data_IF_946885217363
#
_entry.id   IF_946885217363
#
_cell.length_a   1.000
_cell.length_b   1.000
_cell.length_c   1.000
_cell.angle_alpha   90.00
_cell.angle_beta   90.00
_cell.angle_gamma   90.00
#
_symmetry.space_group_name_H-M   'P 1'
#
loop_
_entity.id
_entity.type
_entity.pdbx_description
1 polymer ?
#
# COMPACT_ATOMS: atom_id res chain seq x y z
N UNK A 1 42.03 -9.49 -13.75
CA UNK A 1 42.39 -11.28 -12.84
C UNK A 1 42.55 -10.56 -11.34
N UNK A 2 41.12 -10.42 -10.69
CA UNK A 2 41.12 -9.82 -9.48
C UNK A 2 41.15 -10.72 -8.41
N UNK A 3 41.79 -11.04 -7.50
CA UNK A 3 42.02 -11.70 -6.17
C UNK A 3 40.99 -11.31 -4.85
N UNK A 4 40.46 -12.10 -4.69
CA UNK A 4 39.04 -12.42 -4.29
C UNK A 4 39.74 -13.07 -3.35
N UNK A 5 40.02 -12.21 -1.50
CA UNK A 5 40.42 -13.10 -0.09
C UNK A 5 39.36 -12.63 0.65
N UNK A 6 38.46 -14.03 0.68
CA UNK A 6 37.57 -13.95 1.74
C UNK A 6 38.53 -14.79 3.19
N UNK A 7 38.43 -13.85 4.58
CA UNK A 7 39.07 -13.36 5.65
C UNK A 7 37.90 -13.43 6.51
N UNK A 8 38.11 -14.31 7.82
CA UNK A 8 36.48 -14.67 8.39
C UNK A 8 36.89 -13.61 9.77
N UNK A 9 35.40 -13.67 10.31
CA UNK A 9 34.86 -13.73 11.78
C UNK A 9 35.76 -12.87 12.72
N UNK A 10 35.00 -11.88 12.98
CA UNK A 10 35.11 -11.26 14.48
C UNK A 10 34.00 -11.71 15.61
N UNK A 11 34.05 -11.52 16.68
CA UNK A 11 33.47 -12.46 17.83
C UNK A 11 31.71 -11.45 18.02
N UNK A 12 31.97 -10.47 16.91
CA UNK A 12 30.60 -9.65 17.08
C UNK A 12 29.50 -9.73 15.76
N UNK A 13 29.60 -10.52 14.76
CA UNK A 13 28.77 -11.18 13.83
C UNK A 13 28.87 -10.46 12.67
N UNK A 14 30.08 -9.21 12.46
CA UNK A 14 30.02 -8.70 11.14
C UNK A 14 30.56 -9.20 9.78
N UNK A 15 30.35 -8.81 9.03
CA UNK A 15 30.95 -9.33 7.40
C UNK A 15 31.36 -8.32 6.57
N UNK A 16 32.73 -7.78 6.81
CA UNK A 16 33.74 -7.20 5.59
C UNK A 16 33.87 -7.65 4.35
N UNK A 17 33.63 -6.87 3.39
CA UNK A 17 34.49 -7.54 1.71
C UNK A 17 35.29 -6.33 1.44
N UNK A 18 36.71 -6.65 1.57
CA UNK A 18 37.73 -5.89 1.00
C UNK A 18 38.29 -5.90 -0.63
N UNK A 19 38.09 -5.14 -1.19
CA UNK A 19 38.41 -4.74 -2.45
C UNK A 19 39.89 -4.69 -3.01
N UNK A 20 41.10 -4.58 -3.43
CA UNK A 20 42.00 -4.14 -3.17
C UNK A 20 42.14 -4.47 -4.75
N UNK A 21 42.83 -3.05 -5.66
CA UNK A 21 43.81 -2.92 -6.42
C UNK A 21 45.07 -3.83 -6.77
N UNK A 22 45.83 -3.76 -7.86
CA UNK A 22 47.06 -4.37 -7.86
C UNK A 22 48.15 -3.96 -7.42
N UNK A 23 48.00 -2.42 -6.88
CA UNK A 23 48.85 -1.86 -6.48
C UNK A 23 48.52 -1.50 -4.76
N UNK A 24 47.78 -2.41 -4.04
CA UNK A 24 48.15 -2.42 -2.72
C UNK A 24 47.14 -0.89 -1.91
N UNK A 25 46.52 -0.41 -2.68
CA UNK A 25 45.78 0.53 -1.89
C UNK A 25 44.20 0.56 -1.67
N UNK A 26 43.81 0.59 -0.43
CA UNK A 26 42.32 0.27 0.13
C UNK A 26 41.02 1.05 -1.07
N UNK A 27 40.30 0.28 -1.09
CA UNK A 27 38.62 1.25 -1.52
C UNK A 27 38.55 0.90 -0.89
N UNK A 28 37.35 1.48 0.28
CA UNK A 28 36.48 1.87 0.91
C UNK A 28 36.10 0.45 1.65
N UNK A 29 36.11 0.61 3.34
CA UNK A 29 35.31 0.10 3.69
C UNK A 29 34.05 0.25 3.72
N UNK A 30 33.07 -0.52 4.26
CA UNK A 30 31.75 -1.12 4.13
C UNK A 30 30.87 -1.25 4.81
N UNK A 31 30.07 -1.10 5.81
CA UNK A 31 29.82 -1.51 7.01
C UNK A 31 27.93 -1.66 6.77
N UNK A 32 28.05 -3.25 6.82
CA UNK A 32 26.65 -3.66 6.70
C UNK A 32 26.00 -4.12 7.95
N UNK A 33 25.28 -3.36 8.29
CA UNK A 33 23.58 -3.38 9.23
C UNK A 33 22.25 -3.79 8.45
N UNK A 34 22.03 -4.94 9.04
CA UNK A 34 21.20 -5.92 8.58
C UNK A 34 19.91 -5.07 7.51
N UNK A 35 20.22 -5.48 6.74
CA UNK A 35 19.10 -5.36 5.06
C UNK A 35 18.61 -6.77 4.33
N UNK A 36 17.33 -7.15 4.23
CA UNK A 36 17.26 -8.26 4.01
C UNK A 36 17.01 -8.20 2.45
N UNK A 37 17.65 -7.00 1.65
CA UNK A 37 17.87 -7.26 0.58
C UNK A 37 19.54 -8.11 -0.45
N UNK A 38 19.13 -9.18 -0.72
CA UNK A 38 19.81 -9.59 -1.16
C UNK A 38 20.06 -9.44 -2.67
N UNK A 39 19.12 -8.80 -3.22
CA UNK A 39 19.38 -7.99 -4.68
C UNK A 39 20.37 -6.90 -4.46
N UNK A 40 21.36 -6.68 -3.32
CA UNK A 40 21.97 -5.63 -3.50
C UNK A 40 23.80 -5.78 -3.90
N UNK A 41 23.93 -7.89 -3.71
CA UNK A 41 25.00 -8.18 -4.10
C UNK A 41 24.97 -8.20 -5.43
N UNK A 42 24.23 -8.73 -6.55
CA UNK A 42 23.97 -8.81 -7.52
C UNK A 42 24.29 -7.30 -8.30
N UNK A 43 23.32 -6.47 -8.03
CA UNK A 43 23.65 -5.44 -8.84
C UNK A 43 24.95 -4.13 -8.68
N UNK A 44 25.56 -4.29 -7.51
CA UNK A 44 27.23 -4.05 -7.24
C UNK A 44 27.89 -4.55 -8.04
N UNK A 45 27.69 -5.75 -8.41
CA UNK A 45 28.93 -5.97 -9.58
C UNK A 45 28.72 -5.27 -11.06
N UNK A 46 27.30 -5.41 -11.42
CA UNK A 46 27.47 -4.41 -12.59
C UNK A 46 27.81 -3.08 -12.95
N UNK A 47 27.23 -2.42 -11.78
CA UNK A 47 27.85 -0.89 -11.76
C UNK A 47 29.13 -0.77 -12.10
N UNK A 48 30.11 -1.72 -11.74
CA UNK A 48 31.68 -1.46 -11.56
C UNK A 48 31.97 -1.80 -13.04
N UNK A 49 31.34 -2.94 -14.41
CA UNK A 49 31.54 -3.00 -15.43
C UNK A 49 31.11 -2.66 -16.16
N UNK A 50 30.36 -1.26 -16.40
CA UNK A 50 30.23 -0.44 -17.43
C UNK A 50 29.17 -0.96 -18.40
N UNK A 51 28.41 -1.71 -18.50
CA UNK A 51 27.24 -2.51 -19.03
C UNK A 51 26.32 -2.34 -18.21
N UNK A 52 25.32 -1.35 -18.59
CA UNK A 52 23.91 -1.26 -18.26
C UNK A 52 23.26 -0.45 -19.85
N UNK A 53 22.77 -1.03 -20.50
CA UNK A 53 21.74 -0.72 -21.02
C UNK A 53 20.34 -0.02 -20.00
N UNK A 54 19.93 0.89 -20.93
CA UNK A 54 18.69 1.19 -20.08
C UNK A 54 17.99 0.27 -19.58
N UNK A 55 17.25 0.26 -18.10
CA UNK A 55 16.41 -0.97 -18.03
C UNK A 55 15.23 -0.80 -18.93
N UNK A 56 14.99 -1.49 -19.71
CA UNK A 56 13.54 -1.96 -19.89
C UNK A 56 12.22 -2.07 -18.80
N UNK A 57 11.54 -0.85 -19.05
CA UNK A 57 10.50 -0.86 -18.42
C UNK A 57 9.45 -2.50 -18.16
N UNK A 58 9.51 -3.08 -17.02
CA UNK A 58 9.04 -4.13 -16.58
C UNK A 58 7.62 -3.83 -16.58
N UNK A 59 6.71 -3.95 -17.47
CA UNK A 59 5.71 -3.57 -16.95
C UNK A 59 4.84 -5.30 -16.24
N UNK A 60 4.87 -5.25 -15.30
CA UNK A 60 3.71 -6.62 -14.98
C UNK A 60 2.84 -6.99 -15.29
N UNK A 61 2.11 -8.02 -15.57
CA UNK A 61 1.33 -8.06 -16.40
C UNK A 61 -0.01 -9.00 -15.60
N UNK A 62 -1.33 -8.33 -15.43
CA UNK A 62 -2.30 -8.74 -14.20
C UNK A 62 -2.33 -10.48 -14.71
N UNK A 63 -2.95 -11.14 -13.27
CA UNK A 63 -3.38 -12.36 -14.02
C UNK A 63 -4.26 -12.49 -12.94
N UNK A 64 -5.51 -13.42 -13.24
CA UNK A 64 -6.73 -13.93 -12.81
C UNK A 64 -6.56 -15.11 -11.31
N UNK A 65 -7.20 -15.03 -10.52
CA UNK A 65 -6.97 -15.55 -9.48
C UNK A 65 -8.59 -15.51 -8.61
N UNK A 66 -9.31 -16.89 -9.14
CA UNK A 66 -10.13 -16.73 -8.25
C UNK A 66 -11.59 -15.58 -9.02
N UNK A 67 -11.62 -15.53 -10.26
CA UNK A 67 -11.99 -13.95 -10.65
C UNK A 67 -11.71 -12.74 -10.24
N UNK A 68 -10.43 -12.74 -9.44
CA UNK A 68 -9.73 -11.38 -8.88
C UNK A 68 -8.65 -10.60 -9.63
N UNK A 69 -8.30 -9.93 -10.27
CA UNK A 69 -6.80 -9.45 -11.00
C UNK A 69 -6.13 -8.54 -10.08
N UNK A 70 -5.07 -9.75 -10.01
CA UNK A 70 -4.27 -9.38 -9.27
C UNK A 70 -2.19 -9.47 -10.51
N UNK A 71 -1.35 -8.87 -9.11
CA UNK A 71 0.11 -8.25 -10.07
C UNK A 71 1.10 -9.52 -10.23
N UNK A 72 1.02 -10.21 -11.42
CA UNK A 72 2.28 -11.08 -11.41
C UNK A 72 3.64 -10.75 -11.16
N UNK A 73 3.79 -11.74 -9.82
CA UNK A 73 5.35 -11.00 -9.23
C UNK A 73 5.26 -10.21 -8.44
N UNK A 74 4.32 -9.51 -7.83
CA UNK A 74 3.74 -9.12 -6.87
C UNK A 74 3.05 -10.18 -5.80
N UNK A 75 1.68 -11.13 -6.23
CA UNK A 75 1.21 -11.52 -6.03
C UNK A 75 1.77 -13.23 -6.18
N UNK A 76 0.94 -14.26 -5.32
CA UNK A 76 1.43 -15.29 -5.67
C UNK A 76 -0.26 -16.42 -5.24
N UNK A 77 -0.99 -17.17 -6.26
CA UNK A 77 -2.11 -17.69 -6.10
C UNK A 77 -1.84 -18.50 -4.79
N UNK A 78 -1.06 -19.61 -5.25
CA UNK A 78 -0.42 -20.41 -4.01
C UNK A 78 -0.20 -20.07 -2.69
N UNK A 79 0.53 -19.18 -2.47
CA UNK A 79 0.07 -18.08 -1.42
C UNK A 79 -0.91 -17.61 -0.80
N UNK A 80 -1.57 -17.19 -1.40
CA UNK A 80 -3.10 -17.06 -1.46
C UNK A 80 -3.52 -17.45 -0.88
N UNK A 81 -4.15 -18.77 -1.19
CA UNK A 81 -4.38 -19.77 -0.32
C UNK A 81 -3.91 -20.57 0.56
N UNK A 82 -2.83 -20.21 0.82
CA UNK A 82 -2.15 -20.47 2.04
C UNK A 82 -2.63 -19.24 3.21
N UNK A 83 -2.55 -18.17 3.02
CA UNK A 83 -3.07 -16.91 3.48
C UNK A 83 -4.78 -17.01 3.71
N UNK A 84 -5.29 -17.33 2.84
CA UNK A 84 -6.80 -18.06 3.15
C UNK A 84 -6.94 -18.64 4.46
N UNK A 85 -6.07 -19.87 4.95
CA UNK A 85 -6.28 -20.68 5.63
C UNK A 85 -5.63 -20.60 7.04
N UNK A 86 -4.47 -19.37 6.54
CA UNK A 86 -4.02 -18.78 8.12
C UNK A 86 -4.65 -18.20 9.44
N UNK A 87 -3.95 -18.68 10.79
CA UNK A 87 -4.73 -18.55 11.94
C UNK A 87 -4.47 -17.52 11.82
N UNK A 88 -6.00 -16.45 12.88
CA UNK A 88 -6.33 -15.03 12.95
C UNK A 88 -6.12 -14.98 14.66
N UNK A 89 -5.54 -13.67 14.95
CA UNK A 89 -5.55 -13.68 16.19
C UNK A 89 -6.46 -12.56 16.63
N UNK A 90 -7.28 -12.60 17.53
CA UNK A 90 -8.47 -11.13 17.61
C UNK A 90 -7.23 -9.72 17.77
N UNK A 91 -6.01 -9.76 18.44
CA UNK A 91 -5.41 -8.95 18.11
C UNK A 91 -5.11 -8.49 16.91
N UNK A 92 -4.78 -9.24 15.69
CA UNK A 92 -4.67 -8.51 14.82
C UNK A 92 -5.41 -7.46 14.27
N UNK A 93 -4.84 -6.64 13.38
CA UNK A 93 -5.63 -5.47 12.23
C UNK A 93 -5.15 -5.44 10.97
N UNK A 94 -6.33 -5.39 10.31
CA UNK A 94 -6.79 -5.50 8.94
C UNK A 94 -7.14 -3.74 8.33
N UNK A 95 -6.22 -3.25 7.89
CA UNK A 95 -6.69 -2.23 7.17
C UNK A 95 -7.24 -2.28 5.72
N UNK A 96 -8.40 -2.03 5.29
CA UNK A 96 -8.62 -2.27 3.66
C UNK A 96 -9.34 -1.65 3.35
N UNK A 97 -8.76 -1.48 2.48
CA UNK A 97 -8.93 -0.15 1.21
C UNK A 97 -9.15 -1.16 -0.20
N UNK A 98 -10.12 -0.87 -1.28
CA UNK A 98 -9.69 -0.87 -2.34
C UNK A 98 -8.84 0.40 -3.17
N UNK A 99 -8.30 -0.32 -4.20
CA UNK A 99 -6.89 0.67 -4.64
C UNK A 99 -6.79 2.16 -4.47
N UNK A 100 -5.91 3.27 -3.92
CA UNK A 100 -6.08 4.74 -3.88
C UNK A 100 -7.22 5.03 -3.12
N UNK A 101 -7.94 4.67 -2.15
CA UNK A 101 -8.61 4.85 -1.10
C UNK A 101 -7.95 5.36 0.19
N UNK A 102 -6.85 5.53 -0.12
CA UNK A 102 -6.11 6.26 1.11
C UNK A 102 -5.03 5.60 2.23
N UNK A 103 -4.91 3.94 1.42
CA UNK A 103 -4.50 3.03 2.13
C UNK A 103 -2.94 3.76 3.16
N UNK A 104 -2.01 4.63 2.72
CA UNK A 104 -0.44 4.89 3.13
C UNK A 104 -0.74 6.03 4.10
N UNK A 105 -2.45 6.70 3.71
CA UNK A 105 -2.54 7.55 5.17
C UNK A 105 -3.02 6.79 6.37
N UNK A 106 -3.79 5.82 6.04
CA UNK A 106 -4.23 4.72 7.24
C UNK A 106 -2.76 4.26 7.82
N UNK A 107 -1.74 3.67 6.70
CA UNK A 107 -0.40 3.22 7.43
C UNK A 107 -0.26 4.13 8.31
N UNK A 108 0.22 5.25 7.79
CA UNK A 108 0.61 6.45 8.71
C UNK A 108 -0.35 7.14 10.03
N UNK A 109 -1.16 7.02 10.13
CA UNK A 109 -2.43 6.98 11.36
C UNK A 109 -2.07 5.73 12.12
N UNK A 110 -2.10 4.61 11.20
CA UNK A 110 -2.23 3.99 12.80
C UNK A 110 -0.72 3.75 13.29
N UNK A 111 0.60 3.60 12.16
CA UNK A 111 1.56 3.64 12.82
C UNK A 111 1.50 4.61 14.05
N UNK A 112 1.10 5.44 13.91
CA UNK A 112 0.91 6.82 14.63
C UNK A 112 0.27 6.41 16.16
N UNK A 113 -0.61 5.87 15.73
CA UNK A 113 -1.61 5.53 16.85
C UNK A 113 -1.26 4.28 17.98
N UNK A 114 0.31 3.23 17.49
CA UNK A 114 0.59 2.52 18.40
C UNK A 114 1.81 3.16 18.75
N UNK A 115 2.00 3.79 18.59
CA UNK A 115 3.35 5.28 18.68
C UNK A 115 2.87 6.34 19.65
N UNK A 116 1.19 6.19 20.42
CA UNK A 116 1.18 7.56 20.56
C UNK A 116 1.46 8.85 19.97
N UNK A 117 1.10 9.35 19.08
CA UNK A 117 1.60 10.14 18.38
C UNK A 117 3.14 10.85 18.13
N UNK A 118 4.02 9.72 18.90
CA UNK A 118 5.48 9.79 18.57
C UNK A 118 6.10 10.08 17.24
N UNK A 119 6.48 10.67 16.34
CA UNK A 119 6.65 11.14 15.23
C UNK A 119 8.41 10.27 15.34
N UNK A 120 8.97 10.71 15.36
CA UNK A 120 10.54 9.46 15.99
C UNK A 120 10.51 8.05 15.90
N UNK A 121 9.50 7.49 15.99
CA UNK A 121 9.36 6.12 16.00
C UNK A 121 9.19 6.10 14.88
N UNK A 122 8.80 6.94 13.43
CA UNK A 122 8.19 6.43 12.80
C UNK A 122 9.01 6.63 11.37
N UNK A 123 10.59 7.42 11.58
CA UNK A 123 11.78 8.08 10.77
C UNK A 123 12.63 7.31 10.57
N UNK A 124 12.52 5.80 10.56
CA UNK A 124 13.69 4.43 10.41
C UNK A 124 13.21 3.68 9.48
N UNK A 125 11.93 4.07 9.04
CA UNK A 125 11.24 2.73 8.45
C UNK A 125 10.37 3.22 7.15
N UNK A 126 9.91 3.26 5.81
CA UNK A 126 8.73 3.67 4.99
C UNK A 126 7.86 2.98 6.01
N UNK A 127 6.11 3.68 5.68
CA UNK A 127 4.91 2.91 5.90
C UNK A 127 4.71 1.97 5.57
N UNK A 128 5.02 1.60 4.15
CA UNK A 128 5.01 -0.08 3.27
C UNK A 128 5.71 -1.06 4.18
N UNK A 129 6.71 -0.66 4.73
CA UNK A 129 7.47 -1.77 5.80
C UNK A 129 7.15 -1.74 7.08
N UNK A 130 6.72 -0.63 7.80
CA UNK A 130 5.53 -0.74 9.35
C UNK A 130 4.05 -1.48 8.96
N UNK A 131 3.64 -1.40 7.90
CA UNK A 131 2.15 -1.69 7.80
C UNK A 131 2.30 -2.62 6.38
N UNK A 132 2.83 -3.36 6.01
CA UNK A 132 2.83 -4.16 5.00
C UNK A 132 1.36 -4.81 4.43
N UNK A 133 1.44 -4.76 3.15
CA UNK A 133 0.19 -5.54 2.28
C UNK A 133 0.47 -7.05 2.67
N UNK A 134 -1.02 -7.04 3.15
CA UNK A 134 -0.98 -8.82 3.62
C UNK A 134 -0.64 -10.38 2.51
N UNK A 135 -1.30 -9.20 1.16
CA UNK A 135 -1.72 -10.42 -0.09
C UNK A 135 -0.37 -10.12 -0.55
N UNK A 136 0.99 -9.52 -0.10
CA UNK A 136 2.09 -9.99 -1.36
C UNK A 136 2.42 -11.00 -0.66
N UNK A 137 3.37 -11.63 -1.99
CA UNK A 137 3.77 -12.70 -1.63
C UNK A 137 4.78 -13.25 -0.48
N UNK A 138 5.56 -11.96 -0.42
CA UNK A 138 6.57 -12.31 0.38
C UNK A 138 6.44 -11.59 2.22
N UNK A 139 5.30 -11.41 2.03
CA UNK A 139 4.38 -11.03 3.03
C UNK A 139 4.11 -11.96 4.19
N UNK A 140 3.27 -12.60 3.00
CA UNK A 140 2.30 -13.94 3.15
C UNK A 140 3.36 -15.03 3.58
N UNK A 141 4.63 -15.17 3.33
CA UNK A 141 5.50 -16.13 3.73
C UNK A 141 5.83 -15.98 5.03
N UNK A 142 5.73 -14.77 5.65
CA UNK A 142 6.29 -14.41 6.38
C UNK A 142 4.95 -14.34 8.28
N UNK A 143 3.82 -14.32 7.36
CA UNK A 143 2.79 -14.15 7.98
C UNK A 143 2.21 -14.90 9.12
N UNK A 144 2.63 -15.53 8.86
CA UNK A 144 2.06 -17.17 10.08
C UNK A 144 3.16 -16.95 11.27
N UNK A 145 4.39 -16.67 10.73
CA UNK A 145 5.70 -16.66 11.78
C UNK A 145 5.69 -15.14 12.79
N UNK A 146 5.03 -14.42 12.29
CA UNK A 146 4.48 -12.99 12.78
C UNK A 146 4.40 -13.22 14.10
N UNK A 147 4.90 -12.09 15.73
CA UNK A 147 4.16 -12.20 16.32
C UNK A 147 2.91 -11.37 16.52
N UNK A 148 1.78 -11.56 16.84
CA UNK A 148 0.50 -10.78 17.40
C UNK A 148 0.93 -9.34 18.70
N UNK A 149 0.37 -8.17 18.42
CA UNK A 149 -0.27 -8.22 16.99
C UNK A 149 0.47 -7.27 15.66
N UNK A 150 -0.40 -8.39 14.63
CA UNK A 150 -0.27 -8.36 13.38
C UNK A 150 -1.11 -7.07 12.90
N UNK A 151 -0.26 -5.63 12.32
CA UNK A 151 -1.55 -4.82 11.62
C UNK A 151 -0.71 -4.60 10.26
N UNK A 152 -1.84 -4.55 9.19
CA UNK A 152 -1.34 -5.26 7.59
C UNK A 152 -2.78 -3.88 7.30
N UNK A 153 -2.29 -3.57 5.82
CA UNK A 153 -2.79 -3.17 5.09
C UNK A 153 -3.59 -4.39 3.92
N UNK A 154 -4.85 -4.27 2.94
CA UNK A 154 -4.97 -5.20 2.01
C UNK A 154 -6.48 -4.59 0.97
N UNK A 155 -6.00 -5.10 -0.22
CA UNK A 155 -6.95 -4.56 -1.21
C UNK A 155 -8.06 -5.95 -1.42
N UNK A 156 -7.79 -7.39 -0.72
CA UNK A 156 -8.56 -8.19 -1.48
C UNK A 156 -9.67 -8.07 -0.70
N UNK A 157 -10.94 -8.73 -1.72
CA UNK A 157 -12.03 -8.66 -1.57
C UNK A 157 -12.56 -9.50 -0.22
N UNK A 158 -13.65 -9.52 0.55
CA UNK A 158 -13.96 -9.98 1.84
C UNK A 158 -13.94 -11.48 1.40
N UNK A 159 -14.42 -12.28 0.40
CA UNK A 159 -14.20 -13.36 0.79
C UNK A 159 -13.20 -14.19 0.22
N UNK A 160 -11.92 -13.41 -0.41
CA UNK A 160 -10.34 -14.22 -0.33
C UNK A 160 -9.76 -13.03 0.71
N UNK A 161 -9.97 -12.74 1.64
CA UNK A 161 -9.20 -12.38 2.98
C UNK A 161 -9.48 -13.34 3.68
N UNK A 162 -8.10 -13.77 5.06
CA UNK A 162 -8.06 -14.62 5.89
C UNK A 162 -9.71 -15.54 6.25
N UNK A 163 -10.38 -16.68 6.13
CA UNK A 163 -11.32 -17.15 6.69
C UNK A 163 -12.10 -16.94 8.22
N UNK A 164 -10.88 -17.03 8.98
CA UNK A 164 -11.55 -16.40 10.04
C UNK A 164 -11.78 -14.87 10.70
N UNK A 165 -11.40 -14.15 9.97
CA UNK A 165 -12.04 -12.89 9.71
C UNK A 165 -13.48 -12.71 9.87
N UNK A 166 -14.36 -13.58 8.81
CA UNK A 166 -15.52 -13.73 8.83
C UNK A 166 -15.92 -14.51 10.19
N UNK A 167 -15.50 -14.95 11.48
CA UNK A 167 -15.97 -15.46 12.17
C UNK A 167 -15.67 -14.52 13.34
N UNK A 168 -15.47 -13.21 12.88
CA UNK A 168 -15.03 -12.00 13.99
C UNK A 168 -13.82 -11.90 14.82
N UNK A 169 -12.70 -12.80 14.13
CA UNK A 169 -11.45 -12.68 14.60
C UNK A 169 -10.91 -12.00 13.98
N UNK A 170 -9.48 -11.42 15.15
CA UNK A 170 -9.16 -9.96 14.49
C UNK A 170 -9.92 -8.65 14.46
N UNK A 171 -9.33 -7.32 14.15
CA UNK A 171 -10.21 -6.22 13.67
C UNK A 171 -9.68 -5.90 12.11
N UNK A 172 -10.89 -5.23 11.65
CA UNK A 172 -10.64 -4.77 10.06
C UNK A 172 -10.93 -3.40 10.19
N UNK A 173 -10.94 -2.16 9.74
CA UNK A 173 -10.54 -0.91 9.37
C UNK A 173 -10.95 -1.05 8.37
N UNK A 174 -12.07 -0.43 7.65
CA UNK A 174 -12.61 -0.75 5.86
C UNK A 174 -12.29 0.84 5.94
N UNK A 175 -11.78 1.39 4.71
CA UNK A 175 -11.92 2.65 4.22
C UNK A 175 -12.33 2.96 2.64
N UNK A 176 -13.50 3.54 2.51
CA UNK A 176 -14.00 3.51 1.00
C UNK A 176 -13.64 4.69 0.89
N UNK A 177 -13.80 5.06 -0.68
CA UNK A 177 -13.85 6.31 -1.28
C UNK A 177 -14.29 6.78 -2.38
N UNK A 178 -15.16 7.67 -3.06
CA UNK A 178 -15.84 8.06 -3.91
C UNK A 178 -15.07 7.71 -5.31
N UNK A 179 -15.86 6.94 -6.12
CA UNK A 179 -15.25 5.71 -7.19
C UNK A 179 -14.54 7.08 -8.22
N UNK A 180 -15.56 8.07 -7.96
CA UNK A 180 -14.78 9.05 -9.22
C UNK A 180 -13.41 9.50 -9.35
N UNK A 181 -13.14 9.78 -8.09
CA UNK A 181 -12.03 10.27 -7.31
C UNK A 181 -10.59 8.95 -7.14
N UNK A 182 -11.35 8.18 -6.75
CA UNK A 182 -10.52 7.05 -7.30
C UNK A 182 -10.02 6.46 -8.07
N UNK A 183 -10.56 6.50 -9.62
CA UNK A 183 -10.75 6.54 -10.91
C UNK A 183 -9.79 7.10 -11.02
N UNK A 184 -10.27 8.75 -10.53
CA UNK A 184 -8.65 9.79 -11.37
C UNK A 184 -7.08 9.41 -10.68
N UNK A 185 -7.22 9.39 -9.41
CA UNK A 185 -6.01 8.57 -8.17
C UNK A 185 -5.52 7.60 -9.31
N UNK A 186 -5.83 6.64 -9.44
CA UNK A 186 -5.61 5.13 -10.53
C UNK A 186 -4.99 5.44 -11.56
N UNK A 187 -5.75 6.35 -12.19
CA UNK A 187 -5.03 6.80 -13.57
C UNK A 187 -3.34 7.48 -13.61
N UNK A 188 -3.78 8.69 -12.51
CA UNK A 188 -2.49 8.70 -12.50
C UNK A 188 -1.24 8.02 -11.86
N UNK A 189 -2.13 7.27 -10.95
CA UNK A 189 -0.74 6.32 -10.50
C UNK A 189 -0.46 4.99 -11.38
N UNK A 190 -1.41 4.67 -12.81
CA UNK A 190 -0.87 4.28 -13.61
C UNK A 190 0.08 4.99 -14.50
N UNK A 191 -0.02 5.95 -14.31
CA UNK A 191 1.03 6.55 -15.19
C UNK A 191 2.71 6.51 -14.41
N UNK A 192 2.02 7.14 -13.42
CA UNK A 192 3.35 7.16 -12.06
C UNK A 192 4.16 6.00 -11.87
N UNK A 193 3.21 4.69 -11.94
CA UNK A 193 4.32 3.47 -11.47
C UNK A 193 4.35 2.86 -12.87
N UNK A 194 5.72 2.28 -12.70
CA UNK A 194 6.52 1.53 -14.05
C UNK A 194 6.01 0.24 -13.73
N UNK A 195 5.15 -0.32 -12.52
CA UNK A 195 4.73 -2.11 -12.83
C UNK A 195 3.45 -1.80 -13.38
N UNK A 196 2.59 -1.11 -13.53
CA UNK A 196 1.48 -0.83 -14.77
C UNK A 196 1.46 -0.47 -15.45
N UNK A 197 1.24 -0.78 -16.59
CA UNK A 197 0.53 -0.38 -18.28
C UNK A 197 0.41 0.78 -18.48
N UNK A 198 0.78 1.40 -18.80
CA UNK A 198 0.76 2.90 -19.39
C UNK A 198 -0.76 3.31 -19.72
N UNK A 199 -1.55 4.04 -19.20
CA UNK A 199 -2.76 4.33 -19.90
C UNK A 199 -2.97 5.04 -21.27
N UNK A 200 -3.59 4.42 -22.64
CA UNK A 200 -3.34 5.28 -23.63
C UNK A 200 -3.71 6.71 -23.47
N UNK A 201 -4.86 6.87 -22.97
CA UNK A 201 -6.17 8.07 -22.95
C UNK A 201 -6.73 7.60 -21.50
N UNK A 202 -7.82 8.80 -20.64
CA UNK A 202 -8.23 9.13 -20.03
C UNK A 202 -9.56 8.28 -20.14
N UNK A 203 -10.03 8.38 -21.68
CA UNK A 203 -11.20 7.62 -21.61
C UNK A 203 -11.14 6.04 -21.41
N UNK A 204 -10.31 5.12 -22.61
CA UNK A 204 -9.79 3.77 -22.50
C UNK A 204 -9.34 3.35 -21.08
N UNK A 205 -9.14 4.20 -20.18
CA UNK A 205 -8.86 3.93 -18.35
C UNK A 205 -10.19 3.80 -17.76
N UNK A 206 -11.27 4.46 -18.06
CA UNK A 206 -12.32 4.56 -17.46
C UNK A 206 -13.52 3.71 -17.97
N UNK A 207 -12.97 2.72 -19.09
CA UNK A 207 -13.67 1.79 -19.63
C UNK A 207 -13.31 0.69 -18.90
N UNK A 208 -11.98 0.55 -18.74
CA UNK A 208 -11.17 -0.13 -18.04
C UNK A 208 -11.74 -0.34 -16.31
N UNK A 209 -11.70 0.91 -15.63
CA UNK A 209 -12.29 0.78 -14.68
C UNK A 209 -13.38 0.85 -14.18
N UNK A 210 -14.59 0.99 -15.60
CA UNK A 210 -16.09 0.82 -14.86
C UNK A 210 -16.41 -0.90 -15.35
N UNK A 211 -15.68 -1.85 -15.82
CA UNK A 211 -15.49 -2.54 -16.27
C UNK A 211 -14.72 -3.97 -15.34
N UNK A 212 -13.90 -3.48 -14.40
CA UNK A 212 -13.28 -4.18 -13.28
C UNK A 212 -12.12 -4.71 -14.48
N UNK A 213 -11.47 -4.25 -15.44
CA UNK A 213 -10.51 -4.77 -15.75
C UNK A 213 -9.11 -3.82 -15.34
N UNK A 214 -9.24 -3.81 -14.09
CA UNK A 214 -7.72 -3.12 -13.65
C UNK A 214 -7.62 -4.09 -12.57
N UNK A 215 -6.00 -3.58 -11.96
CA UNK A 215 -5.82 -4.29 -10.42
C UNK A 215 -6.60 -4.12 -9.45
N UNK A 216 -7.11 -5.28 -8.76
CA UNK A 216 -8.23 -5.14 -7.52
C UNK A 216 -9.40 -5.46 -8.30
N UNK A 217 -9.71 -5.66 -9.60
CA UNK A 217 -11.31 -5.61 -10.31
C UNK A 217 -12.06 -4.77 -10.16
N UNK A 218 -13.05 -4.91 -10.07
CA UNK A 218 -14.18 -4.07 -10.30
C UNK A 218 -13.90 -2.97 -8.75
N UNK A 219 -14.25 -1.98 -8.58
CA UNK A 219 -14.90 -1.51 -7.19
C UNK A 219 -15.77 -1.25 -6.67
N UNK A 220 -16.85 -1.38 -7.48
CA UNK A 220 -18.54 -1.57 -7.39
C UNK A 220 -18.25 -2.84 -6.23
N UNK A 221 -17.87 -3.81 -6.88
CA UNK A 221 -18.24 -5.17 -6.49
C UNK A 221 -17.18 -5.15 -5.06
N UNK A 222 -16.33 -4.87 -5.15
CA UNK A 222 -15.68 -4.78 -3.94
C UNK A 222 -16.08 -3.90 -2.92
N UNK A 223 -16.72 -2.53 -2.64
CA UNK A 223 -17.42 -2.04 -1.86
C UNK A 223 -18.70 -2.91 -0.91
N UNK A 224 -19.48 -3.23 -2.90
CA UNK A 224 -20.70 -4.30 -2.58
C UNK A 224 -20.31 -5.31 -1.55
N UNK A 225 -19.24 -6.41 -1.89
CA UNK A 225 -18.90 -7.23 -1.06
C UNK A 225 -18.49 -6.89 -0.04
N UNK A 226 -17.90 -5.76 0.37
CA UNK A 226 -17.93 -6.11 2.07
C UNK A 226 -18.92 -5.15 2.92
N UNK A 227 -19.58 -4.36 2.12
CA UNK A 227 -20.85 -3.44 2.88
C UNK A 227 -21.63 -4.82 2.80
N UNK A 228 -22.18 -5.37 2.35
CA UNK A 228 -23.06 -6.07 2.17
C UNK A 228 -23.04 -7.45 3.38
N UNK A 229 -21.57 -7.72 3.22
CA UNK A 229 -21.63 -9.08 4.80
C UNK A 229 -20.54 -7.83 5.79
N UNK A 230 -20.63 -7.14 5.69
CA UNK A 230 -19.86 -6.41 6.99
C UNK A 230 -20.38 -6.92 8.47
N UNK A 231 -21.31 -7.78 8.78
CA UNK A 231 -22.14 -7.88 10.10
C UNK A 231 -21.52 -10.07 10.15
N UNK A 232 -20.81 -9.79 9.85
CA UNK A 232 -19.87 -11.29 9.27
C UNK A 232 -18.43 -10.95 10.13
N UNK A 233 -18.16 -10.08 10.08
CA UNK A 233 -16.67 -9.53 10.27
C UNK A 233 -16.98 -8.33 11.90
N UNK A 234 -15.86 -8.28 12.88
CA UNK A 234 -15.46 -7.08 13.33
C UNK A 234 -15.00 -5.68 12.84
N UNK A 235 -16.09 -5.20 11.79
CA UNK A 235 -15.29 -4.34 11.31
C UNK A 235 -15.70 -2.76 11.69
N UNK A 236 -14.79 -1.94 11.66
CA UNK A 236 -14.96 -0.05 11.79
C UNK A 236 -15.29 0.29 9.83
N UNK A 237 -16.33 1.08 9.58
CA UNK A 237 -16.54 1.27 7.90
C UNK A 237 -15.93 2.85 8.54
N UNK A 238 -15.11 3.28 7.61
CA UNK A 238 -14.86 4.70 7.60
C UNK A 238 -14.97 4.90 6.31
N UNK A 239 -15.50 6.47 5.57
CA UNK A 239 -14.67 6.92 4.25
C UNK A 239 -13.58 8.09 4.02
N UNK A 240 -12.78 7.83 3.17
CA UNK A 240 -11.88 8.66 3.18
C UNK A 240 -12.17 10.56 2.92
N UNK A 241 -13.54 10.74 2.64
CA UNK A 241 -14.41 11.81 2.95
C UNK A 241 -14.47 12.58 4.05
N UNK A 242 -14.75 11.33 5.42
CA UNK A 242 -15.06 11.86 6.14
C UNK A 242 -13.84 12.04 7.27
N UNK A 243 -12.77 11.45 6.97
CA UNK A 243 -11.53 11.66 7.15
C UNK A 243 -10.89 12.99 6.63
N UNK A 244 -11.35 13.26 5.77
CA UNK A 244 -10.70 14.38 5.27
C UNK A 244 -11.84 15.78 5.73
N UNK A 245 -12.93 15.39 6.50
CA UNK A 245 -13.53 16.42 6.94
C UNK A 245 -13.18 16.58 8.29
N UNK A 246 -13.17 15.93 9.17
CA UNK A 246 -12.64 15.66 10.79
C UNK A 246 -11.96 14.14 10.74
N UNK A 247 -10.83 14.68 10.70
CA UNK A 247 -9.64 13.28 11.21
C UNK A 247 -9.68 13.18 12.60
N UNK A 248 -9.96 14.39 13.48
CA UNK A 248 -9.41 13.95 15.01
C UNK A 248 -10.56 12.95 15.32
N UNK A 249 -11.60 13.15 14.59
CA UNK A 249 -13.30 11.94 15.24
C UNK A 249 -12.69 11.19 14.20
N UNK A 250 -12.38 10.50 13.76
CA UNK A 250 -11.73 9.65 13.01
C UNK A 250 -11.20 9.05 13.47
N UNK A 251 -10.02 9.85 14.14
CA UNK A 251 -8.55 8.61 14.84
C UNK A 251 -9.54 8.46 16.08
N UNK A 252 -10.25 9.45 16.64
CA UNK A 252 -11.09 8.61 17.72
C UNK A 252 -11.98 7.63 17.98
N UNK A 253 -12.59 7.30 17.06
CA UNK A 253 -13.19 6.49 16.33
C UNK A 253 -12.39 5.17 16.19
N UNK A 254 -11.10 5.43 15.48
CA UNK A 254 -10.23 4.18 15.41
C UNK A 254 -9.91 3.62 17.05
N UNK A 255 -9.55 4.67 17.80
CA UNK A 255 -9.01 4.46 18.85
C UNK A 255 -9.82 3.63 20.19
N UNK A 256 -10.80 4.08 19.97
CA UNK A 256 -12.30 3.26 20.53
C UNK A 256 -12.33 2.34 19.82
N UNK A 257 -12.30 1.49 19.01
CA UNK A 257 -12.59 0.46 18.00
C UNK A 257 -11.44 -0.30 18.52
N UNK A 258 -10.23 0.24 18.57
CA UNK A 258 -8.69 -0.59 18.64
C UNK A 258 -8.70 -1.10 20.18
N UNK A 259 -9.48 -0.49 20.71
CA UNK A 259 -9.20 -0.08 22.41
C UNK A 259 -7.77 0.44 23.05
N UNK A 260 -7.45 1.67 22.23
CA UNK A 260 -6.10 2.22 22.33
C UNK A 260 -6.34 3.48 22.99
N UNK A 261 -6.23 3.44 24.14
CA UNK A 261 -5.71 4.67 24.91
C UNK A 261 -4.50 5.75 24.30
N UNK A 262 -5.21 6.77 24.18
CA UNK A 262 -4.42 8.62 23.73
C UNK A 262 -4.78 9.13 24.65
N UNK A 263 -4.26 10.09 25.09
CA UNK A 263 -4.60 11.51 25.60
C UNK A 263 -4.98 12.73 24.32
N UNK A 264 -5.71 13.76 24.50
CA UNK A 264 -6.05 14.61 23.50
C UNK A 264 -5.26 15.11 23.13
N UNK A 265 -3.94 15.50 23.42
CA UNK A 265 -2.87 15.96 22.47
C UNK A 265 -2.09 14.23 21.95
N UNK A 266 -1.81 13.03 22.27
CA UNK A 266 -1.27 12.06 21.98
C UNK A 266 -2.19 12.32 20.06
N UNK A 267 -3.72 12.28 20.65
CA UNK A 267 -4.31 12.39 19.23
C UNK A 267 -4.27 13.84 18.06
N UNK A 268 -3.91 14.77 18.99
CA UNK A 268 -3.37 15.84 18.09
C UNK A 268 -2.08 15.69 17.38
N UNK A 269 -1.50 15.22 17.82
CA UNK A 269 0.20 14.79 17.35
C UNK A 269 -0.51 13.50 15.77
N UNK A 270 -0.87 12.51 16.05
CA UNK A 270 -1.42 11.94 15.21
C UNK A 270 -1.97 12.45 14.45
N UNK A 271 -3.06 13.35 14.36
CA UNK A 271 -3.72 13.97 13.53
C UNK A 271 -2.72 15.14 12.65
N UNK A 272 -2.03 15.94 13.00
CA UNK A 272 -1.05 16.95 12.83
C UNK A 272 0.04 16.20 12.00
N UNK A 273 0.66 15.02 12.55
CA UNK A 273 1.55 14.26 11.32
C UNK A 273 0.72 13.61 10.41
N UNK A 274 -0.21 13.40 10.13
CA UNK A 274 -0.92 12.72 9.28
C UNK A 274 -1.76 13.59 8.42
N UNK A 275 -1.58 14.78 8.57
CA UNK A 275 -2.39 15.99 7.41
C UNK A 275 -1.45 15.73 5.98
N UNK A 276 -2.02 15.98 5.03
CA UNK A 276 -1.52 15.58 4.06
C UNK A 276 -0.33 16.33 3.61
N UNK A 277 0.27 17.66 4.01
CA UNK A 277 1.40 18.36 3.57
C UNK A 277 2.02 17.77 4.10
N UNK A 278 2.40 17.35 5.60
CA UNK A 278 3.56 16.83 6.55
C UNK A 278 3.77 15.56 5.81
N UNK A 279 2.98 14.74 5.94
CA UNK A 279 3.01 13.69 4.91
C UNK A 279 4.29 13.62 4.06
N UNK A 280 3.39 14.36 3.07
CA UNK A 280 4.13 15.00 1.40
C UNK A 280 5.72 15.20 1.64
N UNK A 281 6.01 16.18 2.89
CA UNK A 281 7.05 16.71 3.27
C UNK A 281 8.12 15.05 3.90
N UNK A 282 7.68 13.94 4.49
CA UNK A 282 7.92 12.89 5.52
C UNK A 282 8.73 12.22 4.44
N UNK A 283 9.58 11.89 3.75
CA UNK A 283 10.13 11.02 2.56
C UNK A 283 10.23 9.14 3.75
N UNK A 284 9.15 8.94 4.44
CA UNK A 284 9.26 7.89 5.24
C UNK A 284 7.78 7.49 5.06
N UNK A 285 7.06 8.43 4.67
CA UNK A 285 5.31 8.73 4.74
C UNK A 285 4.71 9.27 2.93
N UNK A 286 5.44 9.11 2.17
CA UNK A 286 5.35 10.05 1.21
C UNK A 286 5.62 9.02 -0.25
N UNK A 287 6.27 8.07 0.15
CA UNK A 287 6.74 6.67 -0.59
C UNK A 287 8.02 7.37 -1.43
N UNK A 288 8.92 8.41 -1.39
CA UNK A 288 9.92 9.09 -1.75
C UNK A 288 11.06 8.03 -2.22
N UNK A 289 11.15 7.32 -1.13
CA UNK A 289 12.03 5.90 -0.81
C UNK A 289 12.14 4.98 -1.67
N UNK A 290 10.99 4.67 -2.29
CA UNK A 290 11.02 3.70 -3.21
C UNK A 290 11.29 3.39 -4.30
N UNK A 291 11.95 2.44 -4.48
CA UNK A 291 12.87 2.37 -6.08
C UNK A 291 12.66 3.00 -7.09
N UNK A 292 13.01 3.73 -8.05
CA UNK A 292 12.75 4.11 -9.03
C UNK A 292 11.92 3.27 -10.48
N UNK A 293 12.80 1.91 -9.97
CA UNK A 293 12.43 0.86 -10.75
C UNK A 293 10.68 0.35 -10.53
N UNK A 294 10.28 0.94 -9.42
CA UNK A 294 8.98 1.37 -9.32
C UNK A 294 8.15 2.44 -9.81
N UNK A 295 8.71 3.21 -9.42
CA UNK A 295 7.83 4.35 -9.56
C UNK A 295 8.91 6.04 -10.16
N UNK A 296 8.42 5.95 -11.10
CA UNK A 296 8.79 7.06 -12.25
C UNK A 296 8.62 8.72 -11.43
N UNK A 297 9.17 9.40 -11.16
CA UNK A 297 10.12 10.52 -10.41
C UNK A 297 9.81 11.27 -10.92
N UNK A 298 9.97 11.51 -12.29
CA UNK A 298 9.65 12.27 -13.29
C UNK A 298 7.96 12.32 -13.76
N UNK A 299 7.47 11.80 -13.65
CA UNK A 299 5.99 11.91 -13.96
C UNK A 299 5.61 12.06 -12.91
N UNK A 300 6.07 12.42 -11.54
CA UNK A 300 4.76 12.94 -10.67
C UNK A 300 5.00 12.56 -9.57
N UNK A 301 4.43 12.28 -8.42
CA UNK A 301 4.89 11.69 -6.64
C UNK A 301 3.21 11.08 -6.76
N UNK A 302 3.51 10.41 -5.45
CA UNK A 302 2.83 9.37 -5.03
C UNK A 302 1.26 10.21 -4.62
N UNK A 303 1.93 11.17 -3.21
CA UNK A 303 0.98 12.07 -2.64
C UNK A 303 0.93 13.05 -3.57
N UNK A 304 -0.18 12.42 -4.09
CA UNK A 304 -0.74 13.66 -5.70
C UNK A 304 -1.37 15.01 -5.13
N UNK A 305 -2.46 15.06 -4.84
CA UNK A 305 -3.46 15.97 -3.85
C UNK A 305 -4.30 16.25 -3.05
N UNK A 306 -4.37 14.86 -2.48
CA UNK A 306 -4.86 14.70 -1.44
C UNK A 306 -6.02 15.58 -0.94
N UNK A 307 -7.25 15.16 -2.29
CA UNK A 307 -8.42 16.46 -1.82
C UNK A 307 -9.65 15.61 -2.17
N UNK A 308 -11.14 16.27 -2.17
CA UNK A 308 -12.10 14.88 -2.15
C UNK A 308 -12.73 16.27 -3.46
N UNK A 309 -12.79 15.63 -4.39
CA UNK A 309 -13.30 16.29 -5.66
C UNK A 309 -12.92 16.47 -6.57
N UNK A 310 -11.38 15.88 -6.89
CA UNK A 310 -10.52 16.21 -7.81
C UNK A 310 -11.57 15.87 -9.12
N UNK A 311 -11.96 14.69 -9.14
CA UNK A 311 -12.58 14.45 -10.46
C UNK A 311 -13.41 15.46 -11.49
N UNK A 312 -13.99 16.57 -10.64
CA UNK A 312 -14.51 17.55 -11.81
C UNK A 312 -13.79 18.28 -12.43
N UNK A 313 -12.29 17.98 -12.45
CA UNK A 313 -11.47 18.93 -13.26
C UNK A 313 -11.01 17.46 -14.16
N UNK A 314 -11.14 16.59 -14.24
CA UNK A 314 -10.76 15.43 -15.08
C UNK A 314 -12.24 14.80 -16.02
N UNK A 315 -13.24 14.54 -15.76
CA UNK A 315 -14.22 14.45 -16.02
C UNK A 315 -14.89 14.85 -16.93
N UNK A 316 -15.43 14.38 -18.28
CA UNK A 316 -16.03 15.65 -19.42
C UNK A 316 -17.21 15.16 -18.54
N UNK A 317 -18.56 16.33 -19.43
CA UNK A 317 -19.92 16.29 -18.97
C UNK A 317 -20.46 14.68 -19.11
N UNK A 318 -20.40 14.05 -20.29
CA UNK A 318 -20.38 12.93 -21.01
C UNK A 318 -19.84 11.69 -20.33
N UNK A 319 -18.53 11.88 -19.83
CA UNK A 319 -18.22 10.56 -19.06
C UNK A 319 -18.66 10.56 -17.81
N UNK A 320 -18.75 11.94 -17.18
CA UNK A 320 -19.80 11.76 -15.66
C UNK A 320 -21.10 11.24 -15.66
N UNK A 321 -21.49 11.93 -16.69
CA UNK A 321 -23.36 11.24 -17.05
C UNK A 321 -23.19 9.26 -17.43
N UNK A 322 -22.44 8.65 -17.64
CA UNK A 322 -21.98 7.44 -18.65
C UNK A 322 -21.20 7.05 -16.91
N UNK A 323 -20.87 7.75 -16.33
CA UNK A 323 -20.11 6.75 -15.11
C UNK A 323 -21.28 6.68 -14.31
N UNK A 324 -22.23 7.99 -14.20
CA UNK A 324 -23.52 7.85 -12.87
C UNK A 324 -24.29 7.00 -13.06
N UNK A 325 -24.41 6.81 -14.80
CA UNK A 325 -25.55 5.49 -15.25
C UNK A 325 -25.05 4.04 -14.43
N UNK A 326 -24.12 4.04 -14.87
CA UNK A 326 -23.39 2.43 -14.34
C UNK A 326 -23.34 2.63 -12.73
N UNK A 327 -22.89 3.66 -11.92
CA UNK A 327 -23.00 4.04 -10.53
C UNK A 327 -24.47 3.65 -10.10
N UNK A 328 -25.37 4.28 -10.57
CA UNK A 328 -26.54 3.23 -10.39
C UNK A 328 -27.03 2.59 -10.55
N UNK A 329 -26.75 1.68 -11.64
CA UNK A 329 -27.23 0.15 -11.91
C UNK A 329 -26.56 -0.52 -11.03
N UNK A 330 -25.22 -0.36 -10.83
CA UNK A 330 -24.63 -1.49 -9.36
C UNK A 330 -24.44 -0.84 -8.43
N UNK A 331 -25.21 0.25 -7.69
CA UNK A 331 -25.00 0.46 -6.16
C UNK A 331 -26.46 0.60 -5.48
N UNK A 332 -27.63 1.03 -6.43
CA UNK A 332 -28.60 1.47 -6.26
C UNK A 332 -29.27 0.34 -4.93
N UNK A 333 -28.68 -0.68 -4.63
CA UNK A 333 -29.07 -1.94 -3.89
C UNK A 333 -28.47 -1.43 -2.24
N UNK A 334 -27.20 -1.09 -2.27
CA UNK A 334 -26.39 -0.70 -1.42
C UNK A 334 -26.75 0.33 -0.77
N UNK A 335 -27.13 0.20 0.38
CA UNK A 335 -27.81 1.78 1.34
C UNK A 335 -26.38 2.43 2.04
N UNK A 336 -25.27 2.93 1.40
CA UNK A 336 -24.18 3.13 1.43
C UNK A 336 -24.11 4.75 0.65
N UNK A 337 -23.69 5.44 1.43
CA UNK A 337 -23.44 7.32 1.50
C UNK A 337 -22.32 7.87 0.92
N UNK A 338 -22.33 8.06 -0.77
CA UNK A 338 -20.81 8.80 -1.02
C UNK A 338 -21.15 9.90 -0.18
N UNK A 339 -19.82 11.04 -0.11
CA UNK A 339 -19.73 12.20 -0.19
C UNK A 339 -18.58 12.56 -1.31
N UNK A 340 -19.47 13.25 -2.61
CA UNK A 340 -18.86 13.46 -3.82
C UNK A 340 -18.66 14.70 -3.95
N UNK A 341 -18.57 15.72 -2.67
CA UNK A 341 -18.45 17.17 -2.97
C UNK A 341 -18.90 17.99 -3.65
N UNK A 342 -19.89 18.30 -3.67
CA UNK A 342 -20.59 19.89 -4.37
C UNK A 342 -19.47 20.94 -4.81
#
# INVERSE_FOLDING_TARGET
MFLLLLVSQTSCGSYYLVICNHRGSLCSCVDFIHSPCVWILHFSFCRLTGTMSEPEKKHLPLFQYKGFNLITGIHNAEELDKLYDTEIYDSDIFIVTYPKSGTIWMQQIMSLIETKGVLNATFNMNTADRIPWVEADKTIQKFASLSPPRIHVCHLPWNLTPKELRQKKGKIIYVSRNPKDVLVSFYHFHKFSNIFETPKDFNTFLEKFLNGNVFCSSWFNHIKGWYTHKDDFNILFLSYEEMIQDLRSSVKKMCTFLDRKLSDEEIDNVVEHSQFHTMKNNSFANYRQVCPEIFDYDKGSFMRKGIVGDWKKHLTVEQNEKFDEVFQEKMQDVPIKFIWRN
#
